data_IF_777000738772
#
_entry.id   IF_777000738772
#
_cell.length_a   1.000
_cell.length_b   1.000
_cell.length_c   1.000
_cell.angle_alpha   90.00
_cell.angle_beta   90.00
_cell.angle_gamma   90.00
#
_symmetry.space_group_name_H-M   'P 1'
#
loop_
_entity.id
_entity.type
_entity.pdbx_description
1 polymer ?
#
# COMPACT_ATOMS: atom_id res chain seq x y z
N UNK A 1 28.09 24.41 70.22
CA UNK A 1 28.45 22.75 69.87
C UNK A 1 27.60 22.43 68.62
N UNK A 2 28.03 22.68 67.27
CA UNK A 2 27.52 22.29 66.19
C UNK A 2 26.95 21.15 65.99
N UNK A 3 26.42 20.45 65.46
CA UNK A 3 26.04 18.64 64.83
C UNK A 3 24.87 18.65 63.98
N UNK A 4 25.35 18.83 62.52
CA UNK A 4 24.66 18.79 61.37
C UNK A 4 24.52 17.40 61.49
N UNK A 5 23.50 16.08 60.75
CA UNK A 5 23.73 14.68 60.47
C UNK A 5 24.27 15.49 59.40
N UNK A 6 24.88 14.44 58.34
CA UNK A 6 25.56 14.33 56.92
C UNK A 6 24.50 14.20 56.18
N UNK A 7 24.12 14.80 54.68
CA UNK A 7 23.39 13.87 53.97
C UNK A 7 24.81 13.35 53.51
N UNK A 8 24.09 11.57 53.92
CA UNK A 8 24.37 10.49 52.35
C UNK A 8 23.64 11.04 51.16
N UNK A 9 24.00 11.21 49.74
CA UNK A 9 23.86 10.84 48.83
C UNK A 9 23.94 9.97 48.14
N UNK A 10 23.21 8.83 48.18
CA UNK A 10 23.08 7.52 47.79
C UNK A 10 23.10 7.94 46.21
N UNK A 11 23.65 8.15 45.36
CA UNK A 11 23.55 8.09 44.03
C UNK A 11 23.72 6.76 42.99
N UNK A 12 22.37 5.94 43.62
CA UNK A 12 22.38 4.81 42.51
C UNK A 12 22.26 5.02 41.34
N UNK A 13 23.74 4.74 40.74
CA UNK A 13 23.96 4.80 39.40
C UNK A 13 23.22 3.13 39.02
N UNK A 14 22.40 3.42 38.64
CA UNK A 14 21.79 2.39 38.59
C UNK A 14 22.15 2.15 37.02
N UNK A 15 23.16 1.00 36.56
CA UNK A 15 23.67 0.81 34.99
C UNK A 15 22.29 -0.10 34.58
N UNK A 16 21.18 0.80 34.01
CA UNK A 16 19.95 0.27 33.04
C UNK A 16 21.06 -0.88 32.60
N UNK A 17 19.77 -1.90 32.38
CA UNK A 17 20.22 -3.17 30.90
C UNK A 17 20.53 -2.67 30.13
N UNK A 18 20.92 -3.15 29.21
CA UNK A 18 21.21 -2.78 27.59
C UNK A 18 19.99 -2.92 26.52
N UNK A 19 19.17 -2.14 26.01
CA UNK A 19 18.03 -2.51 26.11
C UNK A 19 18.56 -2.51 24.17
N UNK A 20 18.56 -4.06 23.71
CA UNK A 20 18.59 -4.23 22.53
C UNK A 20 17.67 -3.95 21.21
N UNK A 21 18.15 -3.46 20.27
CA UNK A 21 17.17 -2.83 18.91
C UNK A 21 16.39 -4.18 18.62
N UNK A 22 15.16 -3.69 17.25
CA UNK A 22 14.32 -4.72 16.82
C UNK A 22 13.14 -4.60 17.88
N UNK A 23 13.01 -4.61 18.95
CA UNK A 23 11.54 -4.38 19.44
C UNK A 23 11.38 -3.02 20.35
N UNK A 24 12.41 -2.02 20.25
CA UNK A 24 12.31 -0.97 21.70
C UNK A 24 12.86 0.38 20.05
N UNK A 25 12.07 1.66 20.17
CA UNK A 25 12.58 2.93 19.66
C UNK A 25 14.22 2.98 20.91
N UNK A 26 13.54 2.87 21.82
CA UNK A 26 14.89 3.35 23.16
C UNK A 26 15.80 2.57 23.16
N UNK A 27 16.54 1.47 21.78
CA UNK A 27 17.63 0.64 22.13
C UNK A 27 18.75 1.68 22.24
N UNK A 28 19.44 0.70 22.84
CA UNK A 28 21.34 1.67 23.37
C UNK A 28 22.17 0.78 23.07
N UNK A 29 21.61 -0.58 22.44
CA UNK A 29 22.72 -1.44 21.65
C UNK A 29 22.00 -1.96 20.50
N UNK A 30 23.06 -2.40 19.31
CA UNK A 30 22.42 -2.80 18.07
C UNK A 30 22.51 -4.81 18.18
N UNK A 31 21.05 -5.22 17.57
CA UNK A 31 21.46 -7.00 17.34
C UNK A 31 22.12 -7.10 16.33
N UNK A 32 22.67 -8.33 16.29
CA UNK A 32 23.78 -8.61 15.49
C UNK A 32 23.08 -8.37 13.89
N UNK A 33 21.68 -8.75 13.89
CA UNK A 33 20.94 -8.23 12.56
C UNK A 33 21.04 -7.17 11.97
N UNK A 34 21.55 -6.13 12.92
CA UNK A 34 21.30 -4.45 12.99
C UNK A 34 22.51 -3.98 12.61
N UNK A 35 23.63 -4.87 12.72
CA UNK A 35 24.76 -4.19 13.28
C UNK A 35 25.17 -3.87 11.35
N UNK A 36 24.34 -3.60 10.42
CA UNK A 36 24.27 -2.44 9.38
C UNK A 36 24.10 -1.57 9.77
N UNK A 37 23.25 -1.04 10.63
CA UNK A 37 23.07 0.45 10.78
C UNK A 37 24.05 1.21 10.97
N UNK A 38 24.85 0.65 11.74
CA UNK A 38 26.13 1.00 12.54
C UNK A 38 27.15 1.85 11.42
N UNK A 39 26.73 1.05 10.28
CA UNK A 39 28.18 1.21 9.01
C UNK A 39 27.70 2.27 7.56
N UNK A 40 26.51 2.19 7.92
CA UNK A 40 25.90 2.33 6.72
C UNK A 40 26.53 3.84 6.42
N UNK A 41 26.89 3.85 5.10
CA UNK A 41 27.23 5.39 4.49
C UNK A 41 25.97 5.79 3.51
N UNK A 42 25.09 6.83 4.62
CA UNK A 42 23.84 6.99 3.73
C UNK A 42 23.95 7.88 2.59
N UNK A 43 24.72 9.13 2.39
CA UNK A 43 24.71 9.56 1.23
C UNK A 43 25.17 9.30 0.06
N UNK A 44 26.31 8.12 0.57
CA UNK A 44 27.00 7.07 -1.16
C UNK A 44 25.27 6.17 -1.31
N UNK A 45 25.07 5.80 -0.44
CA UNK A 45 23.52 4.90 -0.44
C UNK A 45 22.59 5.38 -1.57
N UNK A 46 22.56 6.31 -0.74
CA UNK A 46 21.43 7.40 -2.22
C UNK A 46 21.89 7.66 -3.01
N UNK A 47 23.43 8.27 -3.05
CA UNK A 47 23.65 8.69 -4.85
C UNK A 47 23.92 7.12 -5.52
N UNK A 48 24.25 6.20 -5.14
CA UNK A 48 23.79 4.68 -5.86
C UNK A 48 22.55 4.55 -6.42
N UNK A 49 21.29 4.90 -5.32
CA UNK A 49 20.01 4.45 -5.91
C UNK A 49 19.89 5.47 -6.60
N UNK A 50 20.02 7.11 -6.80
CA UNK A 50 19.51 8.32 -7.59
C UNK A 50 19.99 8.08 -9.14
N UNK A 51 21.27 7.44 -8.82
CA UNK A 51 21.93 7.14 -10.29
C UNK A 51 21.21 6.18 -10.76
N UNK A 52 21.09 5.45 -10.36
CA UNK A 52 20.25 3.66 -10.94
C UNK A 52 18.94 4.32 -11.61
N UNK A 53 18.03 5.21 -10.51
CA UNK A 53 17.20 5.75 -10.78
C UNK A 53 16.83 6.89 -12.42
N UNK A 54 17.64 7.62 -12.47
CA UNK A 54 17.92 8.44 -13.26
C UNK A 54 18.08 7.51 -14.61
N UNK A 55 18.93 6.40 -14.54
CA UNK A 55 19.29 5.59 -15.94
C UNK A 55 18.20 4.91 -16.08
N UNK A 56 17.22 4.36 -15.48
CA UNK A 56 16.00 3.71 -15.75
C UNK A 56 15.01 4.47 -15.97
N UNK A 57 15.01 5.83 -15.48
CA UNK A 57 14.02 6.66 -16.37
C UNK A 57 14.48 6.93 -17.82
N UNK A 58 15.91 7.13 -18.31
CA UNK A 58 16.05 7.50 -19.36
C UNK A 58 16.11 6.19 -20.52
N UNK A 59 15.75 5.16 -20.13
CA UNK A 59 15.97 4.18 -20.59
C UNK A 59 14.42 3.39 -20.80
N UNK A 60 13.41 4.30 -20.09
CA UNK A 60 11.48 3.83 -20.96
C UNK A 60 11.29 4.42 -21.97
N UNK A 61 10.84 3.75 -22.59
CA UNK A 61 10.32 3.74 -24.30
C UNK A 61 9.29 2.59 -24.68
N UNK A 62 9.23 2.49 -26.52
CA UNK A 62 8.31 1.66 -26.94
C UNK A 62 8.38 0.36 -26.24
N UNK A 63 9.24 -0.37 -25.71
CA UNK A 63 9.52 -1.49 -25.56
C UNK A 63 8.54 -1.77 -23.92
N UNK A 64 8.78 -0.40 -23.32
CA UNK A 64 7.68 -0.28 -21.73
C UNK A 64 6.16 -0.08 -22.27
N UNK A 65 5.63 0.65 -23.29
CA UNK A 65 4.21 0.96 -23.93
C UNK A 65 3.94 -0.50 -24.79
N UNK A 66 5.06 -1.47 -24.91
CA UNK A 66 4.71 -2.57 -26.07
C UNK A 66 4.27 -3.65 -24.76
N UNK A 67 4.81 -3.44 -23.43
CA UNK A 67 4.67 -4.65 -22.08
C UNK A 67 3.49 -4.36 -21.69
N UNK A 68 3.22 -3.00 -21.48
CA UNK A 68 1.68 -2.52 -20.87
C UNK A 68 0.59 -2.96 -21.98
N UNK A 69 0.43 -2.46 -22.88
CA UNK A 69 -0.41 -3.19 -23.99
C UNK A 69 -0.15 -4.83 -23.81
N UNK A 70 0.57 -5.72 -23.77
CA UNK A 70 0.57 -6.92 -23.55
C UNK A 70 -0.25 -7.38 -22.31
N UNK A 71 0.14 -6.87 -21.46
CA UNK A 71 -0.51 -6.97 -19.70
C UNK A 71 -1.97 -6.64 -19.91
N UNK A 72 -2.63 -5.79 -20.61
CA UNK A 72 -4.04 -4.95 -20.93
C UNK A 72 -4.45 -6.51 -21.77
N UNK A 73 -3.73 -6.86 -22.99
CA UNK A 73 -4.20 -7.74 -23.43
C UNK A 73 -4.80 -8.56 -22.86
N UNK A 74 -4.12 -9.55 -21.76
CA UNK A 74 -3.78 -10.90 -21.03
C UNK A 74 -5.10 -10.46 -19.74
N UNK A 75 -5.32 -8.91 -19.37
CA UNK A 75 -6.13 -8.47 -18.51
C UNK A 75 -7.69 -8.74 -19.26
N UNK A 76 -8.19 -8.06 -20.45
CA UNK A 76 -9.02 -8.24 -21.13
C UNK A 76 -9.45 -9.60 -21.78
N UNK A 77 -8.49 -10.46 -21.68
CA UNK A 77 -9.03 -11.80 -22.27
C UNK A 77 -9.12 -12.51 -21.15
N UNK A 78 -8.84 -12.28 -19.80
CA UNK A 78 -9.37 -13.09 -18.49
C UNK A 78 -10.81 -12.43 -18.23
N UNK A 79 -10.67 -11.43 -18.25
CA UNK A 79 -12.55 -11.23 -18.28
C UNK A 79 -13.47 -11.25 -19.47
N UNK A 80 -12.91 -11.39 -20.86
CA UNK A 80 -14.22 -11.90 -21.67
C UNK A 80 -13.83 -13.48 -21.51
N UNK A 81 -12.98 -14.01 -21.46
CA UNK A 81 -13.25 -15.62 -21.27
C UNK A 81 -13.63 -15.73 -20.00
N UNK A 82 -13.83 -15.16 -18.62
CA UNK A 82 -14.51 -15.39 -17.35
C UNK A 82 -16.04 -14.74 -17.79
N UNK A 83 -16.41 -14.00 -18.86
CA UNK A 83 -18.12 -13.37 -18.80
C UNK A 83 -17.91 -14.49 -19.66
N UNK A 84 -17.82 -15.25 -20.71
CA UNK A 84 -17.96 -15.65 -21.41
C UNK A 84 -18.68 -17.07 -21.06
N UNK A 85 -17.82 -17.35 -19.62
CA UNK A 85 -18.15 -18.89 -19.87
C UNK A 85 -18.53 -18.95 -18.48
N UNK A 86 -19.32 -17.51 -16.98
CA UNK A 86 -19.52 -18.09 -16.04
C UNK A 86 -21.30 -18.20 -15.76
N UNK A 87 -22.26 -18.26 -16.84
CA UNK A 87 -23.24 -18.03 -17.30
C UNK A 87 -23.49 -19.60 -17.01
N UNK A 88 -22.86 -20.16 -17.49
CA UNK A 88 -23.24 -21.92 -17.77
C UNK A 88 -23.02 -23.05 -16.71
N UNK A 89 -22.26 -22.83 -15.82
CA UNK A 89 -22.33 -23.10 -14.53
C UNK A 89 -21.08 -22.38 -14.13
N UNK A 90 -21.32 -22.21 -12.24
CA UNK A 90 -20.66 -22.05 -11.24
C UNK A 90 -19.24 -22.75 -11.24
N UNK A 91 -17.97 -22.24 -11.71
CA UNK A 91 -17.03 -23.17 -11.95
C UNK A 91 -15.34 -22.39 -12.01
N UNK A 92 -14.59 -22.58 -10.93
CA UNK A 92 -13.52 -22.15 -10.70
C UNK A 92 -12.66 -21.31 -11.56
N UNK A 93 -13.15 -21.64 -13.22
CA UNK A 93 -11.95 -21.08 -14.28
C UNK A 93 -12.41 -19.41 -14.25
N UNK A 94 -13.77 -19.40 -14.31
CA UNK A 94 -14.57 -17.91 -14.65
C UNK A 94 -14.40 -17.34 -13.45
N UNK A 95 -14.41 -18.02 -12.00
CA UNK A 95 -14.05 -16.96 -10.71
C UNK A 95 -12.60 -16.66 -10.46
N UNK A 96 -11.54 -17.43 -11.29
CA UNK A 96 -10.58 -17.22 -11.09
C UNK A 96 -9.93 -16.33 -11.86
N UNK A 97 -10.61 -16.06 -13.31
CA UNK A 97 -10.54 -15.10 -14.61
C UNK A 97 -10.92 -13.85 -14.21
N UNK A 98 -12.19 -13.79 -13.32
CA UNK A 98 -12.75 -12.23 -13.49
C UNK A 98 -12.36 -11.74 -12.42
N UNK A 99 -11.90 -12.80 -11.16
CA UNK A 99 -10.96 -12.11 -9.52
C UNK A 99 -9.61 -11.12 -10.39
N UNK A 100 -9.23 -11.93 -11.26
CA UNK A 100 -7.73 -11.96 -11.43
C UNK A 100 -7.84 -10.50 -12.80
N UNK A 101 -8.94 -10.73 -13.94
CA UNK A 101 -8.74 -9.44 -14.40
C UNK A 101 -9.57 -8.30 -13.90
N UNK A 102 -9.89 -8.33 -12.96
CA UNK A 102 -10.61 -7.22 -11.88
C UNK A 102 -9.57 -6.90 -11.11
N UNK A 103 -9.16 -7.46 -10.25
CA UNK A 103 -7.39 -7.23 -10.07
C UNK A 103 -6.33 -6.52 -11.09
N UNK A 104 -5.97 -7.08 -11.73
CA UNK A 104 -5.02 -6.48 -12.93
C UNK A 104 -5.54 -5.11 -13.29
N UNK A 105 -6.76 -4.51 -13.69
CA UNK A 105 -7.54 -3.05 -13.64
C UNK A 105 -6.66 -2.34 -13.37
N UNK A 106 -7.17 -2.51 -11.47
CA UNK A 106 -6.83 -1.49 -10.46
C UNK A 106 -5.43 -1.85 -10.25
N UNK A 107 -4.59 -3.11 -9.20
CA UNK A 107 -3.64 -3.28 -9.10
C UNK A 107 -2.29 -3.10 -9.79
N UNK A 108 -2.82 -3.05 -10.93
CA UNK A 108 -1.75 -3.58 -12.06
C UNK A 108 -1.70 -2.07 -12.85
N UNK A 109 -3.00 -2.06 -14.15
CA UNK A 109 -2.70 -0.92 -15.04
C UNK A 109 -3.25 0.28 -14.28
N UNK A 110 -3.72 0.65 -13.56
CA UNK A 110 -4.56 1.47 -13.29
C UNK A 110 -3.70 2.52 -12.00
N UNK A 111 -3.10 1.26 -10.88
CA UNK A 111 -1.94 1.84 -10.36
C UNK A 111 -0.64 1.92 -10.92
N UNK A 112 -0.13 1.73 -11.89
CA UNK A 112 1.09 1.80 -12.67
C UNK A 112 1.18 3.45 -13.41
N UNK A 113 -0.10 3.26 -14.09
CA UNK A 113 -0.35 4.55 -14.97
C UNK A 113 -0.61 6.08 -13.53
N UNK A 114 -1.33 5.59 -12.58
CA UNK A 114 -1.73 6.92 -11.75
C UNK A 114 -0.35 7.50 -10.96
N UNK A 115 0.03 6.32 -10.87
CA UNK A 115 1.72 6.70 -10.51
C UNK A 115 2.61 7.48 -11.24
N UNK A 116 2.26 7.23 -12.81
CA UNK A 116 2.87 8.01 -14.11
C UNK A 116 3.74 7.10 -14.73
N UNK A 117 3.71 5.63 -14.68
CA UNK A 117 5.11 5.04 -15.36
C UNK A 117 4.57 4.86 -17.15
N UNK A 118 3.73 5.67 -17.27
CA UNK A 118 3.74 5.58 -18.78
C UNK A 118 3.48 6.60 -19.17
N UNK A 119 3.57 7.95 -18.90
CA UNK A 119 3.66 9.45 -19.06
C UNK A 119 4.50 9.46 -20.43
N UNK A 120 5.77 8.92 -19.85
CA UNK A 120 6.86 9.58 -20.89
C UNK A 120 6.69 8.92 -22.31
N UNK A 121 6.01 7.92 -22.05
CA UNK A 121 6.39 6.89 -23.37
C UNK A 121 5.00 6.31 -24.10
N UNK A 122 3.62 6.28 -23.48
CA UNK A 122 2.29 6.31 -23.88
C UNK A 122 1.53 7.82 -24.69
N UNK A 123 2.75 8.75 -25.50
CA UNK A 123 2.26 10.13 -25.93
C UNK A 123 0.74 10.49 -25.54
N UNK A 124 0.40 10.51 -23.98
CA UNK A 124 -0.47 11.51 -23.51
C UNK A 124 -1.57 10.10 -23.11
N UNK A 125 -1.96 8.90 -23.64
CA UNK A 125 -2.93 7.93 -23.81
C UNK A 125 -3.12 7.44 -22.26
N UNK A 126 -1.34 7.29 -21.79
CA UNK A 126 -1.64 6.96 -20.48
C UNK A 126 -1.28 7.55 -19.16
N UNK A 127 -1.78 8.30 -19.04
CA UNK A 127 -1.55 9.45 -17.99
C UNK A 127 -2.11 9.72 -16.90
N UNK A 128 -0.63 9.97 -15.72
CA UNK A 128 -1.23 9.88 -14.53
C UNK A 128 -2.17 10.95 -14.23
N UNK A 129 -3.00 12.25 -14.85
CA UNK A 129 -3.69 12.89 -14.49
C UNK A 129 -5.28 13.06 -15.30
N UNK A 130 -4.91 11.98 -16.03
CA UNK A 130 -6.52 11.68 -16.82
C UNK A 130 -6.58 10.67 -16.99
N UNK A 131 -6.03 9.74 -16.07
CA UNK A 131 -6.90 8.42 -16.51
C UNK A 131 -7.62 8.10 -15.46
N UNK A 132 -8.92 7.62 -15.92
CA UNK A 132 -9.73 7.17 -14.48
C UNK A 132 -10.68 8.65 -14.32
N UNK A 133 -10.16 9.85 -14.59
CA UNK A 133 -10.77 11.04 -14.27
C UNK A 133 -11.34 12.47 -15.21
N UNK A 134 -12.04 13.27 -14.77
CA UNK A 134 -12.57 14.09 -15.77
C UNK A 134 -13.38 14.55 -16.65
N UNK A 135 -14.15 13.15 -16.32
CA UNK A 135 -15.47 12.61 -17.15
C UNK A 135 -15.87 11.30 -16.73
N UNK A 136 -17.34 11.05 -16.77
CA UNK A 136 -17.81 9.89 -16.70
C UNK A 136 -17.28 8.88 -17.52
N UNK A 137 -17.10 9.07 -18.68
CA UNK A 137 -16.46 8.52 -19.63
C UNK A 137 -15.18 7.42 -19.09
N UNK A 138 -14.30 8.60 -18.51
CA UNK A 138 -13.37 8.15 -17.86
C UNK A 138 -12.97 7.43 -17.06
N UNK A 139 -14.08 7.87 -16.18
CA UNK A 139 -14.65 6.67 -14.80
C UNK A 139 -15.05 5.50 -15.28
N UNK A 140 -15.71 5.22 -16.44
CA UNK A 140 -16.60 4.01 -16.66
C UNK A 140 -15.34 3.54 -17.42
N UNK A 141 -14.46 3.85 -18.39
CA UNK A 141 -13.44 3.00 -19.34
C UNK A 141 -12.57 2.98 -19.09
N UNK A 142 -11.81 3.88 -18.08
CA UNK A 142 -10.31 3.22 -17.38
C UNK A 142 -10.63 2.87 -16.04
N UNK A 143 -11.64 3.50 -15.28
CA UNK A 143 -11.47 3.39 -13.28
C UNK A 143 -12.99 2.83 -13.15
N UNK A 144 -13.75 2.15 -13.49
CA UNK A 144 -15.15 1.68 -12.84
C UNK A 144 -15.12 0.66 -11.78
N UNK A 145 -14.28 1.29 -10.82
CA UNK A 145 -13.87 0.40 -9.41
C UNK A 145 -14.45 0.54 -8.28
N UNK A 146 -14.50 -0.16 -6.71
CA UNK A 146 -15.06 0.15 -5.80
C UNK A 146 -14.34 1.45 -5.28
N UNK A 147 -13.50 2.18 -5.68
CA UNK A 147 -12.36 3.73 -4.90
C UNK A 147 -12.53 4.17 -6.18
N UNK A 148 -12.62 5.52 -5.55
CA UNK A 148 -12.26 6.81 -6.36
C UNK A 148 -10.65 6.96 -6.40
N UNK A 149 -10.30 7.55 -8.06
CA UNK A 149 -8.91 7.53 -8.85
C UNK A 149 -8.32 8.95 -8.06
N UNK A 150 -9.23 10.07 -7.60
CA UNK A 150 -8.70 10.76 -6.34
C UNK A 150 -8.43 10.83 -4.85
N UNK A 151 -9.16 9.39 -4.57
CA UNK A 151 -9.00 9.41 -3.48
C UNK A 151 -7.71 8.37 -3.21
N UNK A 152 -7.47 7.49 -3.95
CA UNK A 152 -6.47 6.66 -4.16
C UNK A 152 -5.03 7.38 -4.32
N UNK A 153 -5.12 8.63 -5.35
CA UNK A 153 -3.93 9.67 -5.45
C UNK A 153 -3.78 10.07 -4.18
N UNK A 154 -4.34 10.39 -3.36
CA UNK A 154 -4.11 11.20 -1.56
C UNK A 154 -3.31 9.93 -1.06
N UNK A 155 -4.15 8.55 -0.85
CA UNK A 155 -3.85 7.71 0.58
C UNK A 155 -2.81 7.22 -0.10
N UNK A 156 -2.64 6.55 -1.46
CA UNK A 156 -1.62 5.42 -1.86
C UNK A 156 -0.25 6.36 -2.01
N UNK A 157 -0.34 7.48 -3.23
CA UNK A 157 0.59 8.47 -4.10
C UNK A 157 1.03 9.33 -2.96
N UNK A 158 0.45 9.82 -2.73
CA UNK A 158 0.55 11.25 -1.60
C UNK A 158 1.44 10.57 -0.25
N UNK A 159 0.24 9.71 0.60
CA UNK A 159 0.65 9.38 2.50
C UNK A 159 1.51 8.40 2.57
N UNK A 160 1.21 6.95 1.85
CA UNK A 160 1.86 5.66 1.99
C UNK A 160 2.95 5.49 1.13
N UNK A 161 3.62 6.27 0.32
CA UNK A 161 4.84 6.43 -0.21
C UNK A 161 5.51 7.61 0.57
N UNK A 162 5.50 8.68 0.86
CA UNK A 162 6.16 9.55 2.04
C UNK A 162 6.42 9.10 3.45
N UNK A 163 5.84 8.21 3.79
CA UNK A 163 5.16 8.15 5.07
C UNK A 163 5.53 6.17 5.47
N UNK A 164 5.96 5.82 4.56
CA UNK A 164 6.47 4.46 4.55
C UNK A 164 7.02 3.91 6.21
N UNK A 165 6.11 3.05 6.73
CA UNK A 165 6.07 2.65 8.06
C UNK A 165 6.98 3.59 9.36
N UNK A 166 6.09 4.75 9.03
CA UNK A 166 6.31 5.63 9.96
C UNK A 166 4.60 5.96 10.42
N UNK A 167 4.68 6.40 11.74
CA UNK A 167 2.88 6.23 12.26
C UNK A 167 1.93 6.59 11.02
N UNK A 168 2.18 7.55 10.26
CA UNK A 168 1.38 8.11 9.43
C UNK A 168 1.04 7.49 8.31
N UNK A 169 1.74 6.05 7.97
CA UNK A 169 1.20 5.25 7.18
C UNK A 169 -0.15 4.76 6.98
N UNK A 170 -0.69 4.67 6.43
CA UNK A 170 -2.34 4.09 5.92
C UNK A 170 -1.99 2.51 6.21
N UNK A 171 -0.49 2.23 5.72
CA UNK A 171 -0.74 0.65 5.02
C UNK A 171 0.18 0.16 6.72
N UNK A 172 0.30 0.94 7.39
CA UNK A 172 0.91 0.71 8.66
C UNK A 172 0.17 -0.84 9.56
N UNK A 173 0.29 -1.77 8.94
CA UNK A 173 -0.60 -3.03 10.06
C UNK A 173 -1.06 -3.17 11.23
N UNK A 174 0.27 -3.30 11.64
CA UNK A 174 0.39 -3.49 13.08
C UNK A 174 -0.34 -2.50 14.15
N UNK A 175 -0.35 -1.36 13.71
CA UNK A 175 -1.05 0.18 14.45
C UNK A 175 -2.58 0.25 14.28
N UNK A 176 -2.92 0.08 12.99
CA UNK A 176 -4.17 -0.26 12.36
C UNK A 176 -5.10 -1.66 12.94
N UNK A 177 -4.04 -2.45 13.37
CA UNK A 177 -4.95 -3.75 14.24
C UNK A 177 -4.88 -3.51 16.06
N UNK A 178 -3.89 -2.79 16.53
CA UNK A 178 -3.78 -2.35 17.59
C UNK A 178 -4.97 -2.91 18.47
N UNK A 179 -6.16 -2.35 18.34
CA UNK A 179 -7.72 -3.25 18.83
C UNK A 179 -7.58 -4.74 18.97
N UNK A 180 -7.48 -5.11 18.03
CA UNK A 180 -7.37 -6.96 17.51
C UNK A 180 -6.30 -7.38 18.23
N UNK A 181 -5.05 -7.00 18.35
CA UNK A 181 -3.88 -7.04 18.54
C UNK A 181 -3.99 -7.20 20.62
N UNK A 182 -4.52 -6.35 20.97
CA UNK A 182 -4.55 -6.17 22.20
C UNK A 182 -6.02 -6.67 22.87
N UNK A 183 -7.12 -6.87 22.32
CA UNK A 183 -8.44 -7.23 22.92
C UNK A 183 -8.03 -8.76 23.55
N UNK A 184 -8.19 -8.59 24.69
CA UNK A 184 -8.52 -10.37 25.39
C UNK A 184 -9.81 -10.86 25.08
N UNK A 185 -9.05 -11.83 23.94
CA UNK A 185 -10.23 -12.80 23.21
C UNK A 185 -9.09 -14.30 22.58
N UNK A 186 -10.34 -15.22 22.10
CA UNK A 186 -9.51 -16.49 21.80
C UNK A 186 -8.75 -16.12 20.76
N UNK A 187 -7.75 -16.80 20.62
CA UNK A 187 -6.87 -16.91 19.32
C UNK A 187 -7.97 -16.64 18.08
N UNK A 188 -8.77 -17.94 18.23
CA UNK A 188 -9.75 -18.76 16.62
C UNK A 188 -10.31 -17.43 15.97
N UNK A 189 -10.94 -16.80 17.42
CA UNK A 189 -11.87 -15.38 17.16
C UNK A 189 -11.13 -14.09 16.59
N UNK A 190 -10.09 -14.04 16.73
CA UNK A 190 -8.73 -13.44 16.04
C UNK A 190 -8.53 -13.38 14.61
N UNK A 191 -8.15 -15.28 14.57
CA UNK A 191 -7.69 -15.35 13.38
C UNK A 191 -9.24 -15.46 12.10
N UNK A 192 -10.37 -15.94 12.96
CA UNK A 192 -11.80 -15.08 12.32
C UNK A 192 -11.77 -14.20 11.91
N UNK A 193 -11.53 -13.21 12.48
CA UNK A 193 -11.48 -11.67 12.11
C UNK A 193 -10.57 -11.44 10.79
N UNK A 194 -9.36 -11.58 11.12
CA UNK A 194 -8.39 -11.77 10.07
C UNK A 194 -9.22 -12.65 8.76
N UNK A 195 -9.34 -13.35 8.79
CA UNK A 195 -10.01 -13.84 7.58
C UNK A 195 -11.18 -13.15 6.88
N UNK A 196 -11.68 -12.44 8.08
CA UNK A 196 -13.31 -11.53 7.00
C UNK A 196 -12.30 -10.42 6.89
N UNK A 197 -11.52 -9.54 7.13
CA UNK A 197 -10.38 -8.72 6.68
C UNK A 197 -10.19 -8.73 5.23
N UNK A 198 -9.30 -10.41 4.82
CA UNK A 198 -9.33 -10.71 3.87
C UNK A 198 -9.31 -10.46 2.73
N UNK A 199 -10.69 -11.17 2.84
CA UNK A 199 -12.26 -11.32 2.06
C UNK A 199 -13.03 -10.22 1.73
N UNK A 200 -12.60 -9.27 2.60
CA UNK A 200 -13.48 -7.71 2.76
C UNK A 200 -13.01 -6.59 2.71
N UNK A 201 -11.30 -6.30 3.06
CA UNK A 201 -10.97 -5.21 3.09
C UNK A 201 -11.26 -4.42 2.17
N UNK A 202 -11.19 -4.28 0.64
CA UNK A 202 -11.04 -3.13 -0.09
C UNK A 202 -12.54 -2.59 0.35
N UNK A 203 -13.64 -3.13 0.60
CA UNK A 203 -14.56 -2.37 0.95
C UNK A 203 -15.21 -1.47 2.41
N UNK A 204 -14.64 -2.68 3.42
CA UNK A 204 -14.64 -2.78 4.64
C UNK A 204 -14.07 -1.64 5.29
N UNK A 205 -12.77 -1.66 4.59
CA UNK A 205 -11.60 -0.35 5.32
C UNK A 205 -10.96 0.16 4.07
N UNK A 206 -10.81 -0.16 2.91
CA UNK A 206 -10.22 0.80 1.92
C UNK A 206 -10.44 1.85 0.83
N UNK A 207 -11.64 1.28 0.40
CA UNK A 207 -12.76 2.32 0.43
C UNK A 207 -13.14 3.46 0.96
N UNK A 208 -13.55 3.50 2.12
CA UNK A 208 -14.15 4.19 3.02
C UNK A 208 -12.56 4.82 3.70
N UNK A 209 -11.58 4.37 3.97
CA UNK A 209 -10.33 5.30 4.39
C UNK A 209 -9.84 5.93 3.22
N UNK A 210 -9.67 5.72 2.25
CA UNK A 210 -8.97 6.52 0.94
C UNK A 210 -9.86 7.69 0.63
N UNK A 211 -11.88 7.38 1.14
CA UNK A 211 -12.33 8.56 1.24
C UNK A 211 -12.61 9.27 2.34
N UNK A 212 -12.22 9.04 3.60
CA UNK A 212 -11.84 10.15 4.51
C UNK A 212 -10.34 10.60 3.99
N UNK A 213 -9.67 10.05 3.81
CA UNK A 213 -8.15 10.62 3.35
C UNK A 213 -8.54 11.86 1.90
N UNK A 214 -9.14 11.64 1.24
CA UNK A 214 -9.76 12.82 0.23
C UNK A 214 -10.22 13.66 0.79
N UNK A 215 -10.96 13.46 1.67
CA UNK A 215 -11.91 14.78 2.49
C UNK A 215 -10.96 15.56 3.22
N UNK A 216 -9.98 14.84 4.46
CA UNK A 216 -9.22 15.35 5.16
C UNK A 216 -8.34 16.38 4.44
N UNK A 217 -7.73 15.95 2.83
CA UNK A 217 -7.26 16.43 2.14
C UNK A 217 -7.62 17.81 1.51
N UNK A 218 -9.36 17.88 0.64
CA UNK A 218 -10.04 19.00 -0.23
C UNK A 218 -9.87 19.63 1.53
N UNK A 219 -9.95 19.23 2.95
CA UNK A 219 -10.41 20.25 4.36
C UNK A 219 -8.88 21.25 4.38
N UNK A 220 -7.95 20.75 4.31
CA UNK A 220 -6.32 21.28 4.02
C UNK A 220 -6.80 22.55 3.56
N UNK A 221 -6.44 22.21 1.98
CA UNK A 221 -6.24 22.60 0.85
C UNK A 221 -7.34 23.90 0.95
N UNK A 222 -8.41 23.69 1.41
CA UNK A 222 -8.72 25.06 2.31
C UNK A 222 -8.39 25.72 2.80
N UNK A 223 -7.50 25.80 3.66
CA UNK A 223 -6.89 26.12 4.65
C UNK A 223 -7.52 26.06 5.91
N UNK A 224 -8.80 25.18 6.20
CA UNK A 224 -9.01 24.66 7.08
C UNK A 224 -8.95 23.39 8.20
N UNK A 225 -9.70 23.51 9.65
CA UNK A 225 -8.88 22.32 10.34
C UNK A 225 -10.31 21.51 10.03
N UNK A 226 -10.10 19.91 10.21
CA UNK A 226 -11.48 19.15 10.37
C UNK A 226 -11.93 19.60 11.89
N UNK A 227 -13.34 19.30 11.92
CA UNK A 227 -14.14 19.64 12.75
C UNK A 227 -15.22 18.58 12.80
N UNK A 228 -15.36 18.28 14.04
CA UNK A 228 -16.91 17.29 14.18
C UNK A 228 -18.22 18.05 13.64
N UNK A 229 -19.26 17.41 13.81
CA UNK A 229 -20.71 18.61 13.01
C UNK A 229 -20.85 19.46 14.35
N UNK A 230 -20.34 18.92 15.71
CA UNK A 230 -20.98 20.32 16.92
C UNK A 230 -19.71 21.32 16.95
N UNK A 231 -18.89 21.17 16.05
CA UNK A 231 -17.65 22.51 15.57
C UNK A 231 -16.35 22.64 16.09
N UNK A 232 -16.24 20.73 17.39
CA UNK A 232 -15.16 20.67 17.76
C UNK A 232 -14.28 19.92 17.00
N UNK A 233 -12.90 20.79 17.53
CA UNK A 233 -11.62 20.19 16.24
C UNK A 233 -11.17 18.61 16.70
N UNK A 234 -11.31 18.30 15.85
CA UNK A 234 -10.56 16.47 15.65
C UNK A 234 -9.30 16.84 16.62
N UNK A 235 -9.21 15.57 17.04
CA UNK A 235 -7.74 15.32 17.96
C UNK A 235 -6.79 14.71 16.39
N UNK A 236 -5.92 14.46 16.87
CA UNK A 236 -4.70 13.57 15.63
C UNK A 236 -4.81 12.47 15.40
N UNK A 237 -4.92 11.60 17.37
CA UNK A 237 -5.71 9.97 17.31
C UNK A 237 -6.64 9.65 16.16
N UNK A 238 -8.13 10.91 16.18
CA UNK A 238 -9.24 10.51 15.26
C UNK A 238 -8.60 10.49 13.79
N UNK A 239 -7.91 11.89 13.56
CA UNK A 239 -7.57 11.48 12.05
C UNK A 239 -6.44 10.87 11.23
N UNK A 240 -5.70 10.03 12.25
CA UNK A 240 -4.91 8.83 12.11
C UNK A 240 -5.14 7.49 12.37
N UNK A 241 -7.06 7.16 13.28
CA UNK A 241 -7.01 6.35 12.73
C UNK A 241 -8.12 5.73 11.80
N UNK A 242 -7.43 4.60 11.51
CA UNK A 242 -8.26 3.77 9.72
C UNK A 242 -10.27 3.85 10.34
N UNK A 243 -10.38 4.04 8.98
CA UNK A 243 -11.74 4.54 8.57
C UNK A 243 -12.07 3.31 8.12
N UNK A 244 -12.96 2.98 9.01
CA UNK A 244 -13.80 1.48 8.39
C UNK A 244 -15.67 1.68 8.13
N UNK A 245 -16.20 1.10 6.85
CA UNK A 245 -17.57 1.16 6.81
C UNK A 245 -18.40 1.51 8.12
N UNK A 246 -18.26 1.60 9.05
CA UNK A 246 -18.59 1.73 10.51
C UNK A 246 -18.54 3.57 10.82
N UNK A 247 -17.60 3.73 10.25
CA UNK A 247 -17.14 5.40 10.62
C UNK A 247 -17.94 6.25 9.39
N UNK A 248 -19.08 5.99 8.82
CA UNK A 248 -20.04 6.55 7.63
C UNK A 248 -21.03 7.55 8.81
N UNK A 249 -21.04 8.83 8.02
CA UNK A 249 -21.24 9.87 8.37
C UNK A 249 -20.47 11.23 9.70
N UNK A 250 -19.56 10.70 9.93
CA UNK A 250 -17.89 11.76 10.61
C UNK A 250 -17.48 12.05 9.11
N UNK A 251 -17.11 11.80 8.52
CA UNK A 251 -15.97 12.03 7.33
C UNK A 251 -17.05 12.41 5.90
N UNK A 252 -17.78 11.94 5.70
CA UNK A 252 -18.48 11.66 4.48
C UNK A 252 -19.66 10.98 4.63
N UNK A 253 -20.72 11.28 3.69
CA UNK A 253 -22.12 10.84 4.12
C UNK A 253 -22.43 9.16 3.47
N UNK A 254 -23.26 8.48 3.79
CA UNK A 254 -23.81 7.41 3.79
C UNK A 254 -23.61 7.04 2.19
N UNK A 255 -24.28 8.31 1.03
CA UNK A 255 -25.27 8.44 -0.32
C UNK A 255 -23.73 8.58 -1.15
N UNK A 256 -23.18 9.45 0.09
CA UNK A 256 -21.60 9.62 -0.93
C UNK A 256 -20.61 8.07 -1.32
N UNK A 257 -20.66 7.70 -0.66
CA UNK A 257 -20.09 6.39 -0.26
C UNK A 257 -20.24 5.30 -0.65
N UNK A 258 -21.63 5.10 -0.90
CA UNK A 258 -22.57 3.94 -1.59
C UNK A 258 -22.82 4.74 -2.89
N UNK A 259 -22.93 6.09 -3.42
CA UNK A 259 -23.86 6.22 -4.51
C UNK A 259 -22.32 6.77 -5.25
N UNK A 260 -21.35 7.68 -5.15
CA UNK A 260 -20.05 8.27 -5.52
C UNK A 260 -19.39 6.34 -5.96
N UNK A 261 -18.78 6.22 -4.57
CA UNK A 261 -18.08 5.00 -4.93
C UNK A 261 -17.84 3.59 -4.68
N UNK A 262 -18.80 3.32 -4.40
CA UNK A 262 -19.18 1.63 -4.01
C UNK A 262 -20.27 1.43 -5.50
N UNK A 263 -21.39 2.25 -4.95
CA UNK A 263 -22.52 1.61 -6.27
C UNK A 263 -22.44 1.63 -7.12
N UNK A 264 -21.42 2.09 -8.50
CA UNK A 264 -21.31 2.02 -9.52
C UNK A 264 -20.96 0.74 -10.11
N UNK A 265 -19.65 0.18 -8.86
CA UNK A 265 -19.02 -0.79 -8.99
C UNK A 265 -20.27 -1.93 -8.74
N UNK A 266 -21.02 -2.23 -7.67
CA UNK A 266 -21.48 -3.16 -7.35
C UNK A 266 -22.88 -3.15 -8.52
N UNK A 267 -23.67 -2.19 -8.95
CA UNK A 267 -24.66 -2.22 -9.47
C UNK A 267 -24.04 -2.89 -10.67
N UNK A 268 -23.02 -2.44 -11.57
CA UNK A 268 -22.93 -2.97 -12.57
C UNK A 268 -22.42 -4.54 -12.41
N UNK A 269 -21.78 -4.72 -11.64
CA UNK A 269 -20.97 -6.18 -11.57
C UNK A 269 -22.48 -7.35 -10.69
N UNK A 270 -23.10 -7.04 -9.81
CA UNK A 270 -24.16 -7.94 -9.49
C UNK A 270 -25.37 -7.36 -9.66
N UNK A 271 -25.62 -6.62 -10.07
CA UNK A 271 -27.16 -6.03 -10.57
C UNK A 271 -27.11 -6.56 -11.93
N UNK A 272 -26.24 -5.13 -12.82
CA UNK A 272 -26.61 -5.00 -14.51
C UNK A 272 -26.26 -6.45 -15.24
N UNK A 273 -24.86 -6.80 -15.17
CA UNK A 273 -24.26 -8.44 -15.83
C UNK A 273 -25.05 -9.57 -15.57
N UNK A 274 -25.47 -9.68 -14.25
CA UNK A 274 -26.41 -10.74 -13.97
C UNK A 274 -27.88 -10.72 -14.87
N UNK A 275 -28.27 -9.68 -14.73
CA UNK A 275 -29.29 -9.84 -15.39
C UNK A 275 -29.34 -9.38 -16.77
N UNK A 276 -28.69 -9.14 -17.47
CA UNK A 276 -28.67 -9.20 -18.94
C UNK A 276 -28.08 -10.46 -19.48
N UNK A 277 -27.07 -11.30 -18.54
CA UNK A 277 -27.34 -12.93 -18.41
C UNK A 277 -28.48 -13.29 -18.83
N UNK A 278 -29.42 -13.25 -17.20
CA UNK A 278 -30.84 -13.94 -17.43
C UNK A 278 -31.48 -13.33 -18.18
N UNK A 279 -31.32 -12.14 -18.79
CA UNK A 279 -32.61 -11.68 -20.10
C UNK A 279 -32.07 -12.42 -21.33
N UNK A 280 -30.57 -12.30 -21.41
CA UNK A 280 -30.56 -13.36 -22.58
C UNK A 280 -30.62 -15.25 -22.66
N UNK A 281 -30.06 -15.60 -21.81
CA UNK A 281 -29.92 -17.30 -21.61
C UNK A 281 -30.93 -17.91 -20.70
N UNK A 282 -31.78 -17.18 -19.76
CA UNK A 282 -32.44 -17.73 -19.09
C UNK A 282 -32.60 -17.53 -17.38
N UNK A 283 -33.25 -17.96 -16.61
CA UNK A 283 -33.16 -17.49 -14.69
C UNK A 283 -31.73 -18.52 -14.33
N UNK A 284 -30.69 -19.13 -14.99
CA UNK A 284 -30.29 -20.02 -14.86
C UNK A 284 -28.69 -19.65 -14.74
N UNK A 285 -28.58 -18.96 -15.98
CA UNK A 285 -28.02 -18.11 -16.42
C UNK A 285 -27.85 -16.74 -14.97
N UNK A 286 -28.75 -16.25 -14.98
CA UNK A 286 -28.36 -15.10 -13.91
C UNK A 286 -27.83 -15.69 -12.96
N UNK A 287 -28.41 -16.67 -12.14
CA UNK A 287 -28.37 -17.05 -11.34
C UNK A 287 -26.77 -17.64 -10.41
N UNK A 288 -26.35 -18.60 -11.87
CA UNK A 288 -24.83 -18.49 -12.12
C UNK A 288 -24.07 -17.41 -12.11
N UNK A 289 -24.07 -16.67 -12.82
CA UNK A 289 -23.27 -15.40 -13.31
C UNK A 289 -23.71 -14.26 -11.86
N UNK A 290 -24.19 -14.06 -11.14
CA UNK A 290 -24.61 -13.53 -9.63
C UNK A 290 -23.41 -14.41 -8.88
N UNK A 291 -23.78 -15.90 -8.70
CA UNK A 291 -22.68 -16.34 -7.89
C UNK A 291 -21.53 -16.33 -7.97
N UNK A 292 -20.98 -16.47 -9.31
CA UNK A 292 -20.06 -16.42 -9.62
C UNK A 292 -19.20 -14.96 -9.67
N UNK A 293 -19.96 -13.94 -9.92
CA UNK A 293 -19.35 -12.57 -10.16
C UNK A 293 -19.13 -12.17 -8.28
N UNK A 294 -19.44 -12.66 -7.42
CA UNK A 294 -19.56 -12.51 -5.81
C UNK A 294 -18.33 -13.66 -5.62
N UNK A 295 -18.38 -14.72 -5.71
CA UNK A 295 -17.05 -15.59 -5.62
C UNK A 295 -15.85 -15.12 -5.58
N UNK A 296 -16.16 -13.90 -7.60
CA UNK A 296 -14.85 -13.78 -8.07
C UNK A 296 -14.59 -12.31 -7.14
N UNK A 297 -15.21 -11.75 -6.70
CA UNK A 297 -15.14 -10.68 -5.97
C UNK A 297 -14.27 -10.93 -4.41
N UNK A 298 -15.04 -11.84 -3.48
CA UNK A 298 -13.86 -12.64 -2.55
C UNK A 298 -12.84 -12.97 -2.97
N UNK A 299 -12.42 -13.68 -3.85
CA UNK A 299 -11.00 -14.15 -4.27
C UNK A 299 -10.42 -12.95 -4.43
N UNK A 300 -11.03 -12.16 -5.20
CA UNK A 300 -10.22 -10.94 -5.72
C UNK A 300 -9.53 -9.62 -4.63
N UNK A 301 -10.94 -9.70 -3.19
CA UNK A 301 -10.03 -9.27 -1.80
C UNK A 301 -8.94 -10.38 -1.51
N UNK A 302 -9.09 -11.72 -1.45
CA UNK A 302 -8.24 -12.52 -0.32
C UNK A 302 -6.68 -12.74 -1.62
N UNK A 303 -6.79 -12.33 -2.80
CA UNK A 303 -5.57 -12.18 -3.52
C UNK A 303 -4.74 -10.70 -3.48
N UNK A 304 -6.01 -9.52 -3.42
CA UNK A 304 -5.18 -8.21 -3.61
C UNK A 304 -4.66 -8.06 -1.77
N UNK A 305 -5.15 -8.83 -0.85
CA UNK A 305 -4.91 -8.29 0.34
C UNK A 305 -3.36 -9.00 0.51
N UNK A 306 -3.23 -10.58 -0.21
CA UNK A 306 -2.15 -11.48 -0.31
C UNK A 306 -0.99 -10.12 -0.99
N UNK A 307 -1.18 -9.65 -2.08
CA UNK A 307 -0.39 -9.00 -2.57
C UNK A 307 0.24 -7.74 -2.08
N UNK A 308 -0.63 -7.12 -1.59
CA UNK A 308 -0.54 -5.72 -0.98
C UNK A 308 0.16 -5.89 0.43
N UNK A 309 -0.72 -6.22 1.49
CA UNK A 309 -0.94 -5.95 2.72
C UNK A 309 0.60 -6.65 3.43
N UNK A 310 1.06 -8.25 3.07
CA UNK A 310 1.62 -8.40 3.26
C UNK A 310 3.37 -8.54 2.61
N UNK A 311 3.51 -7.12 1.82
CA UNK A 311 4.85 -6.89 1.55
C UNK A 311 4.66 -5.73 2.59
N UNK A 312 4.00 -4.77 3.27
CA UNK A 312 4.33 -3.73 4.45
C UNK A 312 4.68 -4.53 5.74
N UNK A 313 4.42 -5.90 6.02
CA UNK A 313 4.26 -6.39 7.48
C UNK A 313 5.09 -7.47 7.30
N UNK A 314 6.15 -7.20 8.75
CA UNK A 314 6.90 -8.49 9.15
C UNK A 314 8.15 -8.19 10.26
N UNK A 315 8.58 -8.83 11.62
CA UNK A 315 9.24 -8.75 11.97
C UNK A 315 10.55 -8.74 11.62
N UNK A 316 11.02 -8.37 10.23
CA UNK A 316 12.05 -8.36 9.31
C UNK A 316 12.37 -6.67 8.31
N UNK A 317 10.74 -6.03 8.79
CA UNK A 317 10.70 -5.10 8.61
C UNK A 317 10.47 -3.88 9.21
N UNK A 318 11.54 -2.96 9.06
CA UNK A 318 11.64 -1.54 10.05
C UNK A 318 9.69 -0.68 9.97
N UNK A 319 9.70 0.12 11.16
CA UNK A 319 8.84 0.94 11.35
C UNK A 319 9.84 2.10 12.56
N UNK A 320 8.52 3.26 12.27
CA UNK A 320 9.98 4.68 12.55
C UNK A 320 8.38 5.55 13.71
N UNK A 321 9.13 5.75 14.57
CA UNK A 321 8.72 6.72 15.79
C UNK A 321 9.26 8.00 15.00
N UNK A 322 9.41 8.58 14.13
CA UNK A 322 10.15 9.78 13.45
C UNK A 322 9.72 9.67 12.16
N UNK A 323 9.61 11.04 11.66
CA UNK A 323 9.29 11.60 10.40
C UNK A 323 10.56 11.66 9.51
N UNK A 324 10.74 11.34 8.39
CA UNK A 324 12.12 12.13 7.34
C UNK A 324 11.67 12.93 5.85
N UNK A 325 12.95 13.97 5.52
CA UNK A 325 12.70 14.49 5.01
C UNK A 325 12.60 13.72 3.75
N UNK A 326 11.13 14.65 2.48
CA UNK A 326 11.19 13.41 1.31
C UNK A 326 12.28 13.74 0.65
N UNK A 327 12.62 12.15 0.21
CA UNK A 327 13.93 12.36 -0.77
C UNK A 327 15.41 12.43 -0.32
N UNK A 328 15.32 12.60 0.77
CA UNK A 328 16.71 12.25 1.86
C UNK A 328 17.41 10.98 1.65
N UNK A 329 18.57 10.72 2.03
CA UNK A 329 19.34 9.14 2.12
C UNK A 329 18.41 8.48 3.10
N UNK A 330 17.82 9.03 4.06
CA UNK A 330 16.85 8.21 4.67
C UNK A 330 15.66 7.55 4.45
N UNK A 331 15.27 8.98 3.60
CA UNK A 331 14.00 8.41 2.94
C UNK A 331 14.03 7.49 2.27
N UNK A 332 15.32 7.21 1.12
CA UNK A 332 15.48 6.13 -0.10
C UNK A 332 15.93 5.12 0.93
N UNK A 333 16.48 4.68 2.24
CA UNK A 333 16.86 3.94 2.91
C UNK A 333 15.67 3.13 3.71
N UNK A 334 14.54 4.10 4.29
CA UNK A 334 13.20 3.66 4.44
C UNK A 334 12.37 3.10 3.75
N UNK A 335 12.31 3.29 2.33
CA UNK A 335 11.64 2.71 0.85
C UNK A 335 11.89 1.22 0.72
N UNK A 336 13.01 0.57 0.92
CA UNK A 336 14.12 -0.58 1.23
C UNK A 336 13.64 -1.23 2.51
N UNK A 337 14.14 -0.50 3.54
CA UNK A 337 13.71 -1.46 4.88
C UNK A 337 12.25 -1.85 5.16
N UNK A 338 11.41 -0.84 4.61
CA UNK A 338 9.98 -1.12 5.07
C UNK A 338 9.01 -1.73 4.49
N UNK A 339 9.26 -2.37 3.09
CA UNK A 339 8.70 -2.88 1.87
C UNK A 339 9.69 -3.96 2.48
N UNK A 340 8.74 -5.16 1.90
CA UNK A 340 9.35 -6.49 0.78
C UNK A 340 8.87 -6.86 -0.34
N UNK A 341 9.82 -7.30 -1.37
CA UNK A 341 9.58 -8.57 -2.27
C UNK A 341 8.93 -9.93 -2.26
N UNK A 342 8.41 -10.24 -3.28
CA UNK A 342 8.37 -11.66 -3.13
C UNK A 342 9.50 -12.20 -4.55
N UNK A 343 8.15 -13.43 -4.85
CA UNK A 343 9.26 -14.38 -6.14
C UNK A 343 9.54 -13.03 -7.08
N UNK A 344 10.40 -12.62 -7.83
CA UNK A 344 10.36 -11.53 -9.07
C UNK A 344 10.40 -12.92 -10.23
N UNK A 345 9.66 -12.21 -11.30
CA UNK A 345 10.14 -12.30 -13.00
C UNK A 345 11.04 -12.53 -13.05
N UNK A 346 11.60 -13.16 -14.38
CA UNK A 346 12.28 -13.39 -15.39
C UNK A 346 12.49 -12.61 -16.06
N UNK A 347 13.18 -10.84 -16.05
CA UNK A 347 12.88 -9.92 -17.34
C UNK A 347 12.72 -10.32 -18.52
N UNK A 348 11.70 -9.92 -19.54
CA UNK A 348 11.26 -10.53 -20.98
C UNK A 348 11.07 -11.73 -21.05
N UNK A 349 10.80 -12.94 -20.19
CA UNK A 349 10.12 -14.30 -20.25
C UNK A 349 8.70 -14.48 -19.77
N UNK A 350 8.14 -15.00 -20.71
CA UNK A 350 6.61 -14.95 -20.76
C UNK A 350 6.26 -15.90 -18.97
N UNK A 351 7.28 -16.56 -18.88
CA UNK A 351 6.75 -17.52 -17.14
C UNK A 351 7.30 -15.84 -15.97
N UNK A 352 8.19 -15.23 -16.49
CA UNK A 352 8.83 -14.27 -15.58
C UNK A 352 7.45 -13.36 -15.32
N UNK A 353 6.90 -12.60 -17.14
CA UNK A 353 5.75 -12.09 -16.61
C UNK A 353 4.14 -12.68 -16.32
N UNK A 354 4.08 -14.18 -16.23
CA UNK A 354 2.74 -15.13 -15.49
C UNK A 354 3.15 -14.56 -13.81
N UNK A 355 4.19 -14.84 -13.67
CA UNK A 355 4.76 -14.79 -11.97
C UNK A 355 4.40 -13.76 -11.50
N UNK A 356 4.58 -12.25 -12.29
CA UNK A 356 4.45 -10.77 -11.73
C UNK A 356 2.97 -10.09 -11.86
N UNK A 357 2.37 -11.02 -13.12
CA UNK A 357 1.03 -10.89 -13.52
C UNK A 357 -0.16 -11.25 -12.18
N UNK A 358 0.75 -12.49 -11.34
CA UNK A 358 -0.16 -13.49 -10.61
C UNK A 358 0.06 -12.70 -9.36
N UNK A 359 1.15 -11.59 -9.16
CA UNK A 359 1.71 -10.94 -7.90
C UNK A 359 1.14 -9.61 -8.10
N UNK A 360 0.78 -8.76 -9.09
CA UNK A 360 -0.14 -7.73 -9.18
C UNK A 360 1.39 -6.75 -9.82
N UNK A 361 2.23 -7.20 -10.29
CA UNK A 361 3.81 -6.36 -9.95
C UNK A 361 3.70 -5.79 -8.92
N UNK A 362 3.06 -6.43 -7.47
CA UNK A 362 3.86 -5.81 -6.27
C UNK A 362 4.98 -6.67 -5.68
N UNK A 363 4.97 -7.68 -6.10
CA UNK A 363 6.17 -8.33 -5.65
C UNK A 363 7.65 -7.90 -6.21
N UNK A 364 7.75 -6.68 -6.75
CA UNK A 364 8.22 -5.11 -6.52
C UNK A 364 8.08 -4.41 -5.86
N UNK A 365 7.78 -4.23 -4.60
CA UNK A 365 7.39 -3.77 -3.68
C UNK A 365 8.60 -2.50 -3.39
N UNK A 366 9.85 -2.99 -3.08
CA UNK A 366 11.16 -1.96 -2.88
C UNK A 366 10.89 -1.11 -4.09
N UNK A 367 11.67 -1.62 -5.40
CA UNK A 367 11.37 -0.65 -6.59
C UNK A 367 10.16 0.18 -6.39
N UNK A 368 8.97 -0.35 -6.41
CA UNK A 368 7.47 0.37 -6.17
C UNK A 368 7.87 1.90 -5.43
N UNK A 369 7.95 1.73 -4.22
CA UNK A 369 8.67 2.54 -3.54
C UNK A 369 9.93 3.51 -4.02
N UNK A 370 11.01 3.09 -4.18
CA UNK A 370 11.97 3.89 -4.73
C UNK A 370 11.71 4.75 -5.65
N UNK A 371 10.74 4.24 -6.61
CA UNK A 371 10.56 4.93 -8.05
C UNK A 371 8.98 4.75 -8.40
N UNK A 372 8.12 5.14 -7.88
CA UNK A 372 6.83 5.02 -8.42
C UNK A 372 6.13 5.33 -9.78
N UNK A 373 6.92 5.99 -10.51
CA UNK A 373 6.76 6.10 -11.67
C UNK A 373 7.23 5.16 -12.81
N UNK A 374 8.23 4.68 -12.65
CA UNK A 374 8.75 3.63 -13.28
C UNK A 374 7.47 2.75 -13.69
N UNK A 375 7.72 2.33 -15.25
CA UNK A 375 6.67 1.22 -15.83
C UNK A 375 7.50 -0.56 -14.91
N UNK A 376 6.30 -1.07 -14.72
CA UNK A 376 5.86 -2.36 -14.70
C UNK A 376 7.48 -3.47 -15.25
N UNK A 377 7.92 -2.90 -16.54
CA UNK A 377 9.16 -3.59 -17.49
C UNK A 377 10.60 -3.16 -16.64
N UNK A 378 10.33 -1.80 -16.15
CA UNK A 378 11.56 -1.05 -15.13
C UNK A 378 11.75 -1.66 -14.05
N UNK A 379 10.77 -2.05 -13.43
CA UNK A 379 10.66 -2.80 -11.95
C UNK A 379 11.29 -4.08 -12.19
N UNK A 380 11.10 -4.54 -13.24
CA UNK A 380 11.72 -5.99 -13.74
C UNK A 380 13.19 -6.02 -14.06
N UNK A 381 13.45 -4.79 -14.77
CA UNK A 381 15.11 -4.59 -14.46
C UNK A 381 15.61 -3.42 -13.27
N UNK A 382 14.86 -2.90 -12.62
CA UNK A 382 15.49 -2.69 -11.33
C UNK A 382 15.79 -3.51 -10.24
N UNK A 383 14.94 -4.52 -10.08
CA UNK A 383 14.74 -5.37 -8.67
C UNK A 383 16.59 -6.21 -8.59
N UNK A 384 17.17 -6.83 -9.35
CA UNK A 384 18.74 -7.01 -9.36
C UNK A 384 19.60 -6.60 -8.84
N UNK A 385 19.72 -5.06 -9.85
CA UNK A 385 20.55 -3.94 -9.60
C UNK A 385 20.33 -2.87 -7.82
N UNK A 386 18.72 -2.99 -7.83
CA UNK A 386 18.91 -2.32 -6.27
C UNK A 386 19.54 -3.50 -5.63
N UNK A 387 18.90 -4.90 -5.35
CA UNK A 387 19.48 -5.77 -4.86
C UNK A 387 21.51 -5.39 -4.72
N UNK A 388 21.51 -5.61 -5.84
CA UNK A 388 23.17 -5.31 -5.65
C UNK A 388 23.68 -4.16 -5.05
N UNK A 389 23.08 -3.30 -4.91
CA UNK A 389 23.29 -1.54 -4.14
C UNK A 389 23.25 -1.85 -2.95
N UNK A 390 21.99 -2.78 -2.59
CA UNK A 390 21.52 -3.03 -0.78
C UNK A 390 22.74 -3.78 -0.58
N UNK A 391 23.07 -4.73 -0.94
CA UNK A 391 24.46 -6.22 -0.78
C UNK A 391 25.78 -4.87 -0.90
N UNK A 392 26.57 -3.85 -1.63
CA UNK A 392 27.47 -3.21 -1.65
C UNK A 392 27.22 -2.30 -0.20
N UNK A 393 26.30 -1.54 -0.12
CA UNK A 393 26.05 -0.77 1.23
C UNK A 393 25.76 -1.69 2.39
N UNK A 394 25.98 -3.13 2.50
CA UNK A 394 25.19 -3.83 4.08
C UNK A 394 23.93 -3.46 4.17
N UNK A 395 23.01 -2.94 2.94
CA UNK A 395 21.55 -2.71 3.72
C UNK A 395 20.61 -4.43 3.26
N UNK A 396 19.71 -4.57 4.07
CA UNK A 396 18.95 -5.96 3.81
C UNK A 396 17.94 -5.35 3.28
N UNK A 397 17.92 -6.17 1.55
CA UNK A 397 16.66 -6.09 1.02
C UNK A 397 16.23 -8.11 0.99
N UNK A 398 15.37 -7.53 1.94
CA UNK A 398 13.88 -8.55 2.28
C UNK A 398 13.27 -9.15 1.66
N UNK A 399 13.25 -10.53 0.84
CA UNK A 399 12.74 -11.20 -0.34
C UNK A 399 12.04 -12.38 0.02
N UNK A 400 10.80 -12.72 0.14
CA UNK A 400 10.51 -14.26 1.00
C UNK A 400 9.20 -14.66 -0.21
N UNK A 401 8.89 -16.18 -0.16
CA UNK A 401 7.42 -16.13 -0.68
C UNK A 401 6.35 -16.00 -0.11
N UNK A 402 5.50 -15.49 -1.23
CA UNK A 402 3.93 -14.71 -0.49
C UNK A 402 3.67 -15.23 1.07
N UNK A 403 3.54 -16.52 0.61
CA UNK A 403 2.70 -17.30 1.79
C UNK A 403 3.57 -17.06 3.26
N UNK A 404 4.91 -16.83 3.39
CA UNK A 404 5.38 -16.62 4.75
C UNK A 404 5.07 -15.43 4.89
N UNK A 405 5.25 -14.83 4.31
CA UNK A 405 4.68 -13.17 4.21
C UNK A 405 3.25 -12.90 4.52
N UNK A 406 2.72 -13.64 3.88
CA UNK A 406 1.14 -14.13 5.01
C UNK A 406 1.28 -14.80 6.20
N UNK A 407 2.22 -15.60 6.88
CA UNK A 407 2.11 -15.74 8.20
C UNK A 407 2.63 -15.31 9.19
N UNK A 408 3.55 -14.04 8.76
CA UNK A 408 4.55 -12.85 9.25
C UNK A 408 3.27 -11.54 9.84
N UNK A 409 2.55 -11.69 8.40
CA UNK A 409 1.53 -10.21 8.79
C UNK A 409 0.54 -11.32 9.60
N UNK A 410 -0.21 -12.01 9.59
CA UNK A 410 -1.02 -12.75 10.47
C UNK A 410 -0.82 -12.47 11.91
N UNK A 411 0.85 -13.19 12.07
CA UNK A 411 1.17 -13.08 13.54
C UNK A 411 1.18 -11.86 13.67
N UNK A 412 1.61 -10.89 13.25
CA UNK A 412 1.57 -9.59 13.72
C UNK A 412 0.39 -8.88 13.94
N UNK A 413 -1.17 -8.89 12.43
CA UNK A 413 -2.04 -9.03 13.08
C UNK A 413 -3.01 -9.37 14.35
N UNK A 414 -2.45 -10.82 14.93
CA UNK A 414 -3.15 -11.45 15.91
C UNK A 414 -2.58 -10.95 17.23
N UNK A 415 -1.20 -10.13 17.35
CA UNK A 415 -0.23 -10.09 18.14
C UNK A 415 0.71 -11.06 18.88
N UNK A 416 0.88 -12.11 17.71
CA UNK A 416 1.87 -12.78 18.32
C UNK A 416 3.40 -12.65 18.01
N UNK A 417 3.53 -11.40 16.74
CA UNK A 417 4.80 -10.47 16.86
C UNK A 417 4.53 -9.01 16.24
N UNK A 418 5.60 -8.73 16.52
CA UNK A 418 5.55 -7.17 16.13
C UNK A 418 6.41 -6.91 15.20
N UNK A 419 6.28 -5.55 14.30
CA UNK A 419 7.20 -5.44 13.58
C UNK A 419 8.52 -4.42 13.80
N UNK A 420 9.44 -5.02 13.12
CA UNK A 420 10.90 -4.61 13.92
C UNK A 420 11.07 -2.92 13.81
N UNK A 421 11.25 -2.03 14.96
CA UNK A 421 11.20 -1.27 15.57
C UNK A 421 13.22 0.06 15.40
N UNK A 422 13.16 0.63 14.47
CA UNK A 422 14.50 0.83 14.35
C UNK A 422 14.68 1.62 15.42
N UNK A 423 15.74 1.75 15.44
CA UNK A 423 16.36 2.20 16.81
C UNK A 423 16.75 4.27 16.52
N UNK A 424 15.90 4.66 17.99
CA UNK A 424 15.87 6.18 17.55
C UNK A 424 17.38 6.29 17.47
N UNK A 425 18.35 6.24 18.25
CA UNK A 425 19.62 6.46 18.99
C UNK A 425 20.08 6.80 17.50
N UNK A 426 19.71 5.49 16.25
CA UNK A 426 20.99 5.66 14.59
C UNK A 426 19.91 6.13 14.07
N UNK A 427 19.02 6.86 14.22
CA UNK A 427 18.69 7.30 12.68
C UNK A 427 18.98 8.67 12.46
N UNK A 428 19.43 8.82 11.48
CA UNK A 428 20.94 9.96 10.36
C UNK A 428 19.87 11.48 10.87
N UNK A 429 19.88 11.77 11.78
CA UNK A 429 19.87 13.32 12.18
C UNK A 429 19.64 14.84 11.33
N UNK A 430 20.64 14.64 10.74
CA UNK A 430 20.25 15.31 9.50
C UNK A 430 18.71 15.63 8.30
N UNK A 431 18.81 14.48 8.27
CA UNK A 431 17.25 14.03 7.49
C UNK A 431 16.07 14.14 8.10
N UNK A 432 15.81 14.10 9.51
CA UNK A 432 14.85 14.39 10.07
C UNK A 432 13.85 15.21 10.01
N UNK A 433 12.93 15.10 9.42
CA UNK A 433 12.00 16.29 9.29
C UNK A 433 11.82 16.90 10.85
N UNK A 434 11.39 18.26 11.09
CA UNK A 434 11.35 19.26 11.84
C UNK A 434 10.10 19.52 12.57
N UNK A 435 9.16 18.87 12.14
CA UNK A 435 7.70 18.38 12.67
C UNK A 435 6.68 17.54 11.45
N UNK A 436 5.98 16.41 11.98
CA UNK A 436 5.34 15.41 11.05
C UNK A 436 4.54 16.42 10.53
N UNK A 437 4.47 17.39 10.41
CA UNK A 437 2.73 18.02 9.65
C UNK A 437 3.38 18.64 8.89
N UNK A 438 4.73 19.15 8.55
CA UNK A 438 5.37 19.56 7.26
C UNK A 438 5.18 18.84 6.27
N UNK A 439 5.58 17.63 6.51
CA UNK A 439 5.87 16.75 5.23
C UNK A 439 4.55 16.31 3.98
N UNK A 440 3.65 16.82 4.40
CA UNK A 440 2.58 16.80 3.64
C UNK A 440 2.32 17.93 2.91
N UNK A 441 2.68 18.98 2.98
CA UNK A 441 2.47 20.31 2.51
C UNK A 441 3.89 20.27 1.67
N UNK A 442 5.15 19.67 1.43
CA UNK A 442 6.47 19.56 1.32
C UNK A 442 6.46 19.07 -0.39
N UNK A 443 5.29 18.20 -0.48
CA UNK A 443 4.84 17.51 -1.43
C UNK A 443 5.78 18.26 -3.06
N UNK A 444 6.37 17.46 -3.72
CA UNK A 444 5.69 18.35 -5.28
C UNK A 444 4.92 18.77 -5.83
N UNK A 445 5.00 19.65 -6.23
CA UNK A 445 3.99 20.51 -6.83
C UNK A 445 3.11 19.80 -8.04
N UNK A 446 3.86 18.69 -8.60
CA UNK A 446 3.50 18.06 -9.75
C UNK A 446 2.28 17.10 -9.50
N UNK A 447 2.45 16.88 -8.00
CA UNK A 447 1.59 15.77 -7.42
C UNK A 447 0.16 16.64 -6.74
N UNK A 448 0.18 18.08 -6.54
CA UNK A 448 -1.00 18.93 -6.23
C UNK A 448 -2.31 19.04 -6.76
N UNK A 449 -2.53 18.37 -8.13
CA UNK A 449 -3.04 18.99 -9.03
C UNK A 449 -3.90 17.71 -9.77
N UNK A 450 -3.81 16.50 -9.20
CA UNK A 450 -4.96 15.37 -8.97
C UNK A 450 -6.06 14.99 -8.71
N UNK A 451 -6.53 16.10 -7.63
CA UNK A 451 -7.53 16.12 -7.11
C UNK A 451 -8.51 17.53 -7.98
N UNK A 452 -9.35 17.06 -8.65
CA UNK A 452 -9.80 17.56 -9.66
C UNK A 452 -10.64 19.46 -9.26
N UNK A 453 -9.89 19.96 -10.22
CA UNK A 453 -11.27 21.06 -10.34
C UNK A 453 -12.60 20.43 -10.89
#
# INVERSE_FOLDING_TARGET
ICWAPQEQTMATDSKSEPIVSGKSYDATVLAPEDAWIANLDHEAFKEDIRALGKELHSNQGPADLAHLNKIILWQRMCMVVGFATMWYCINPVSIYLLSLGCMTRWAIIAHHICHGGFDKCSQGKYNRFKFGVGSLYRRCADWLDWMLVEAWNVEHNQLHHYHLGESQDPDLVEMNLDYLRTVDAPKAAKYGTVAFFMTTWKWFYYAPNTLKMLKLHEIRRRGQVPKYKNGKQMGQRRLESPCMFTHVGIFFSAAELYGRVLGPFFLRNFVLIPLAMGALLGRDAWFNSLVTMVLAEWLSNAHSFLNIVTNHTGDDLYRFDSACEPRSATFYLRQVISSANFTTGTTGTFLGDLNDFTHGWLNYQVEHHLWPDLSMLSYQKAAPLVKGICKKHGVPYVQHNVFWRLKQTVDIMVGDSSMRRYPTKWEHTPDLAAKYSTAVESQPTEQKISAGN
#
